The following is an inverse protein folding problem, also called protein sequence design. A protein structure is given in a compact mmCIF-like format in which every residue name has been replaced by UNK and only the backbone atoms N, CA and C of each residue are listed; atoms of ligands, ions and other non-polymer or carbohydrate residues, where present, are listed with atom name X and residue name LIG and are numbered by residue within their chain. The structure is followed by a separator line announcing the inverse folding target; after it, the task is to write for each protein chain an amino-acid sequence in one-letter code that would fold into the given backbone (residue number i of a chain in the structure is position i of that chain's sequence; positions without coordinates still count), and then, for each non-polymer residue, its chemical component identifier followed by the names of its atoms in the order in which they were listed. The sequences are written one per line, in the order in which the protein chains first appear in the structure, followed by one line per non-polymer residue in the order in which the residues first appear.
data_IF_962627085436
#
_entry.id   IF_962627085436
#
_cell.length_a   1.000
_cell.length_b   1.000
_cell.length_c   1.000
_cell.angle_alpha   90.00
_cell.angle_beta   90.00
_cell.angle_gamma   90.00
#
_symmetry.space_group_name_H-M   'P 1'
#
loop_
_entity.id
_entity.type
_entity.pdbx_description
1 polymer ?
#
# COMPACT_ATOMS: atom_id res chain seq x y z
N UNK A 1 -6.68 16.99 -52.31
CA UNK A 1 -6.56 15.13 -51.41
C UNK A 1 -6.04 14.98 -49.91
N UNK A 2 -5.88 14.48 -48.81
CA UNK A 2 -5.52 14.20 -47.71
C UNK A 2 -4.32 14.32 -47.31
N UNK A 3 -3.80 14.97 -46.77
CA UNK A 3 -3.16 14.26 -45.66
C UNK A 3 -3.14 14.40 -44.16
N UNK A 4 -4.34 13.48 -43.53
CA UNK A 4 -4.47 14.05 -41.94
C UNK A 4 -3.05 12.90 -41.67
N UNK A 5 -2.37 13.57 -40.88
CA UNK A 5 -1.71 13.34 -39.99
C UNK A 5 -1.75 14.15 -38.77
N UNK A 6 -2.76 14.73 -38.43
CA UNK A 6 -2.97 15.15 -37.08
C UNK A 6 -2.32 13.98 -35.48
N UNK A 7 -0.74 14.36 -35.54
CA UNK A 7 -0.40 13.63 -34.07
C UNK A 7 -0.68 14.86 -33.31
N UNK A 8 -2.27 14.68 -32.93
CA UNK A 8 -2.92 14.71 -31.66
C UNK A 8 -2.99 13.72 -30.89
N UNK A 9 -1.61 12.95 -30.45
CA UNK A 9 -1.74 12.34 -29.41
C UNK A 9 -2.06 12.96 -28.08
N UNK A 10 -3.37 12.88 -27.73
CA UNK A 10 -3.90 14.48 -26.41
C UNK A 10 -3.20 12.84 -25.49
N UNK A 11 -2.42 13.42 -24.42
CA UNK A 11 -1.76 12.76 -23.72
C UNK A 11 -2.79 12.47 -22.77
N UNK A 12 -3.19 10.90 -22.29
CA UNK A 12 -4.28 10.99 -21.43
C UNK A 12 -3.82 11.18 -20.18
N UNK A 13 -4.74 12.12 -19.86
CA UNK A 13 -4.33 12.74 -17.88
C UNK A 13 -3.85 11.59 -17.02
N UNK A 14 -2.92 11.75 -16.06
CA UNK A 14 -2.02 11.00 -15.73
C UNK A 14 -3.18 10.96 -14.55
N UNK A 15 -3.59 9.77 -13.92
CA UNK A 15 -4.66 9.05 -13.24
C UNK A 15 -3.83 9.43 -11.82
N UNK A 16 -4.76 10.32 -10.96
CA UNK A 16 -4.11 10.65 -9.35
C UNK A 16 -5.04 9.58 -8.51
N UNK A 17 -3.84 9.04 -7.86
CA UNK A 17 -4.27 8.57 -6.27
C UNK A 17 -4.17 9.55 -5.31
N UNK A 18 -4.69 9.18 -4.04
CA UNK A 18 -4.00 9.48 -2.91
C UNK A 18 -3.71 8.45 -1.86
N UNK A 19 -2.93 8.30 -1.07
CA UNK A 19 -3.00 7.62 0.22
C UNK A 19 -3.04 8.53 1.69
N UNK A 20 -3.55 8.37 2.05
CA UNK A 20 -3.74 8.90 3.84
C UNK A 20 -3.22 7.70 4.80
N UNK A 21 -1.51 7.86 5.34
CA UNK A 21 -0.84 6.26 5.65
C UNK A 21 -0.32 7.21 6.57
N UNK A 22 0.10 6.30 7.19
CA UNK A 22 1.66 6.23 8.36
C UNK A 22 3.07 6.33 7.42
N UNK A 23 3.96 6.85 7.68
CA UNK A 23 5.23 6.74 7.06
C UNK A 23 6.35 6.18 7.96
N UNK A 24 6.57 4.84 6.88
CA UNK A 24 7.53 3.75 7.18
C UNK A 24 8.56 4.10 7.11
N UNK A 25 9.62 4.13 7.52
CA UNK A 25 11.13 4.44 7.72
C UNK A 25 12.03 3.16 7.16
N UNK A 26 11.44 2.08 7.06
CA UNK A 26 12.09 0.85 6.03
C UNK A 26 11.38 1.09 4.67
N UNK A 27 10.58 1.71 4.19
CA UNK A 27 9.39 1.73 3.12
C UNK A 27 9.21 0.59 2.33
N UNK A 28 9.08 -0.54 3.34
CA UNK A 28 8.43 -1.69 2.76
C UNK A 28 7.07 -1.85 3.08
N UNK A 29 6.33 -0.66 3.55
CA UNK A 29 4.55 -0.43 3.91
C UNK A 29 4.34 0.37 3.70
N UNK A 30 2.99 1.06 4.78
CA UNK A 30 2.97 2.30 4.91
C UNK A 30 2.54 3.11 3.15
N UNK A 31 3.00 4.65 3.51
CA UNK A 31 2.47 5.62 2.29
C UNK A 31 3.75 4.97 1.38
N UNK A 32 4.91 5.13 1.62
CA UNK A 32 5.83 4.29 1.12
C UNK A 32 5.68 3.39 0.35
N UNK A 33 4.67 2.30 0.38
CA UNK A 33 4.65 0.88 -0.09
C UNK A 33 3.31 1.37 -1.08
N UNK A 34 2.50 2.26 -0.88
CA UNK A 34 1.59 2.99 -1.26
C UNK A 34 2.02 3.68 -2.59
N UNK A 35 2.86 4.56 -3.29
CA UNK A 35 3.30 5.68 -3.74
C UNK A 35 4.15 4.59 -4.73
N UNK A 36 5.35 3.13 -4.22
CA UNK A 36 5.90 2.53 -4.92
C UNK A 36 4.98 1.96 -6.04
N UNK A 37 4.03 1.21 -5.02
CA UNK A 37 2.26 0.54 -5.87
C UNK A 37 2.18 1.58 -7.34
N UNK A 38 1.80 2.76 -6.73
CA UNK A 38 0.65 3.57 -7.50
C UNK A 38 2.31 3.88 -9.01
N UNK A 39 3.27 3.93 -8.53
CA UNK A 39 4.20 4.34 -9.84
C UNK A 39 4.28 3.48 -10.28
N UNK A 40 4.61 2.03 -10.18
CA UNK A 40 5.06 0.93 -10.59
C UNK A 40 3.47 0.77 -11.58
N UNK A 41 2.30 1.33 -11.12
CA UNK A 41 1.10 0.83 -12.01
C UNK A 41 0.49 2.27 -12.75
N UNK A 42 1.82 2.79 -12.97
CA UNK A 42 1.72 4.50 -13.48
C UNK A 42 0.40 5.15 -13.74
N UNK A 43 0.09 5.31 -12.23
CA UNK A 43 -0.55 6.21 -11.47
C UNK A 43 0.26 7.39 -10.33
N UNK A 44 -0.27 8.56 -10.73
CA UNK A 44 0.33 9.60 -9.82
C UNK A 44 0.10 9.82 -8.23
N UNK A 45 1.01 9.11 -7.57
CA UNK A 45 0.87 9.17 -5.88
C UNK A 45 1.21 10.48 -5.44
N UNK A 46 -0.14 10.82 -4.89
CA UNK A 46 -0.72 11.86 -3.38
C UNK A 46 0.02 10.92 -2.06
N UNK A 47 0.33 11.60 -1.38
CA UNK A 47 0.44 11.52 0.20
C UNK A 47 -0.36 12.36 0.95
N UNK A 48 -0.72 11.76 2.30
CA UNK A 48 -1.28 12.83 3.62
C UNK A 48 -0.94 11.75 4.40
N UNK A 49 0.22 12.62 5.55
CA UNK A 49 1.10 11.18 6.47
C UNK A 49 0.21 10.67 7.80
N UNK A 50 -0.39 10.45 8.70
CA UNK A 50 -1.11 10.47 9.38
C UNK A 50 0.00 10.00 10.50
N UNK A 51 1.26 9.75 10.75
CA UNK A 51 2.27 9.28 11.68
C UNK A 51 3.65 8.77 10.85
N UNK A 52 4.75 9.20 11.97
CA UNK A 52 6.26 9.10 11.36
C UNK A 52 5.76 7.70 12.38
N UNK A 53 7.05 6.01 11.41
CA UNK A 53 6.84 5.27 12.36
C UNK A 53 8.23 4.66 12.06
N UNK A 54 9.04 4.68 13.23
CA UNK A 54 9.91 4.45 12.89
C UNK A 54 10.14 2.65 13.34
N UNK A 55 10.02 1.66 11.76
CA UNK A 55 10.44 0.50 12.17
C UNK A 55 11.37 -0.37 10.84
N UNK A 56 10.98 -1.55 10.78
CA UNK A 56 11.80 -2.31 10.05
C UNK A 56 11.28 -3.51 10.09
N UNK A 57 11.26 -4.39 9.03
CA UNK A 57 10.29 -5.55 9.05
C UNK A 57 10.35 -6.34 10.32
N UNK A 58 9.56 -6.67 10.93
CA UNK A 58 9.38 -7.33 11.96
C UNK A 58 9.45 -6.84 13.46
N UNK A 59 9.53 -5.86 13.27
CA UNK A 59 10.42 -4.53 14.40
C UNK A 59 9.50 -2.79 14.05
N UNK A 60 8.62 -2.70 15.03
CA UNK A 60 8.40 -1.54 15.50
C UNK A 60 8.87 -0.55 16.48
N UNK A 61 9.56 0.44 16.58
CA UNK A 61 10.40 0.96 17.72
C UNK A 61 9.77 2.08 18.50
N UNK A 62 9.09 2.60 17.26
CA UNK A 62 8.27 4.29 17.89
C UNK A 62 6.96 4.35 16.89
N UNK A 63 5.66 5.20 17.10
CA UNK A 63 5.10 5.59 16.43
C UNK A 63 5.15 7.29 17.24
N UNK A 64 4.48 8.14 15.95
CA UNK A 64 5.07 9.52 16.51
C UNK A 64 3.43 10.14 15.59
N UNK A 65 2.35 10.13 16.14
CA UNK A 65 1.25 10.84 15.24
C UNK A 65 1.32 11.72 14.82
N UNK A 66 1.13 12.26 13.64
CA UNK A 66 1.25 13.59 13.37
C UNK A 66 -0.14 14.54 14.15
N UNK A 67 -0.17 16.20 13.48
CA UNK A 67 -1.09 16.61 14.52
C UNK A 67 -2.37 16.46 13.29
N UNK A 68 -3.22 16.40 14.22
CA UNK A 68 -4.79 15.46 13.39
C UNK A 68 -5.28 16.99 12.09
N UNK A 69 -4.83 18.52 12.76
CA UNK A 69 -5.36 19.24 11.81
C UNK A 69 -4.15 19.26 10.00
N UNK A 70 -3.55 19.29 10.51
CA UNK A 70 -1.90 18.66 9.77
C UNK A 70 -2.45 17.62 8.66
N UNK A 71 -2.86 16.33 9.13
CA UNK A 71 -3.55 15.46 8.46
C UNK A 71 -4.32 15.98 7.30
N UNK A 72 -5.89 16.69 8.08
CA UNK A 72 -6.70 16.96 7.42
C UNK A 72 -6.93 18.00 6.30
N UNK A 73 -5.37 18.96 6.48
CA UNK A 73 -5.55 20.36 5.36
C UNK A 73 -3.99 19.50 4.36
N UNK A 74 -3.52 18.75 4.51
CA UNK A 74 -2.90 17.51 3.25
C UNK A 74 -3.94 17.23 2.71
N UNK A 75 -4.94 16.60 3.37
CA UNK A 75 -6.30 15.91 2.38
C UNK A 75 -6.65 16.83 1.54
N UNK A 76 -7.51 17.62 2.09
CA UNK A 76 -7.80 18.98 1.71
C UNK A 76 -7.21 19.81 0.32
N UNK A 77 -6.01 19.92 0.69
CA UNK A 77 -4.97 20.86 -0.71
C UNK A 77 -5.04 19.62 -1.55
N UNK A 78 -4.88 18.34 -1.26
CA UNK A 78 -4.35 17.41 -1.94
C UNK A 78 -5.97 16.98 -3.19
N UNK A 79 -6.75 16.84 -2.67
CA UNK A 79 -8.16 16.78 -3.43
C UNK A 79 -8.32 18.32 -3.73
N UNK A 80 -7.95 19.48 -3.43
CA UNK A 80 -8.30 20.71 -4.02
C UNK A 80 -7.59 20.96 -5.68
N UNK A 81 -6.44 20.93 -4.96
CA UNK A 81 -5.34 20.70 -6.28
C UNK A 81 -5.17 20.07 -7.91
N UNK A 82 -5.40 18.28 -7.26
CA UNK A 82 -5.12 17.51 -8.13
C UNK A 82 -6.62 16.86 -8.33
N UNK A 83 -6.84 16.27 -9.67
CA UNK A 83 -7.73 15.40 -10.14
C UNK A 83 -7.62 14.27 -9.34
N UNK A 84 -7.85 13.79 -8.33
CA UNK A 84 -7.90 12.54 -7.49
C UNK A 84 -9.18 11.42 -7.84
N UNK A 85 -8.36 10.33 -8.45
CA UNK A 85 -9.42 9.34 -8.72
C UNK A 85 -9.85 8.38 -7.50
N UNK A 86 -8.57 7.93 -6.94
CA UNK A 86 -8.62 7.09 -5.97
C UNK A 86 -8.23 7.35 -4.89
N UNK A 87 -8.75 7.44 -3.57
CA UNK A 87 -8.15 7.10 -2.28
C UNK A 87 -7.99 5.68 -1.42
N UNK A 88 -6.70 5.71 -0.74
CA UNK A 88 -6.53 4.40 -0.13
C UNK A 88 -6.16 4.94 1.25
N UNK A 89 -6.57 4.47 2.50
CA UNK A 89 -6.42 4.68 3.64
C UNK A 89 -5.70 3.67 4.12
N UNK A 90 -4.53 3.93 4.63
CA UNK A 90 -3.97 2.85 5.72
C UNK A 90 -4.23 3.41 7.46
N UNK A 91 -2.58 2.68 8.15
CA UNK A 91 -2.81 3.11 9.51
C UNK A 91 -2.91 4.70 9.54
N UNK A 92 -4.59 5.01 10.15
CA UNK A 92 -4.46 6.15 10.71
C UNK A 92 -4.55 6.94 12.37
N UNK A 93 -3.74 5.62 12.71
CA UNK A 93 -2.86 6.15 14.18
C UNK A 93 -4.04 6.42 15.48
N UNK A 94 -4.87 6.81 15.62
CA UNK A 94 -5.88 7.79 16.72
C UNK A 94 -6.74 7.90 16.48
N UNK A 95 -7.87 7.74 17.38
CA UNK A 95 -9.72 8.38 16.94
C UNK A 95 -9.45 10.12 16.43
N UNK A 96 -8.40 11.27 16.95
CA UNK A 96 -8.40 12.35 16.16
C UNK A 96 -8.66 12.30 14.77
N UNK A 97 -7.30 11.58 14.48
CA UNK A 97 -6.64 11.93 13.41
C UNK A 97 -7.85 11.29 12.50
N UNK A 98 -8.68 10.10 12.52
CA UNK A 98 -9.80 9.17 11.64
C UNK A 98 -10.73 10.46 11.84
N UNK A 99 -11.41 10.59 12.90
CA UNK A 99 -12.72 11.90 12.73
C UNK A 99 -11.95 12.77 11.75
N UNK A 100 -10.79 13.44 11.29
CA UNK A 100 -10.08 14.45 10.66
C UNK A 100 -10.05 13.80 9.29
N UNK A 101 -9.82 12.60 9.02
CA UNK A 101 -10.26 12.11 7.64
C UNK A 101 -11.09 12.11 7.18
N UNK A 102 -12.30 11.56 8.23
CA UNK A 102 -13.71 11.33 8.28
C UNK A 102 -14.42 12.25 7.26
N UNK A 103 -14.16 13.34 7.85
CA UNK A 103 -14.48 14.54 7.73
C UNK A 103 -14.28 15.35 6.47
N UNK A 104 -12.53 14.96 5.80
CA UNK A 104 -12.49 15.05 4.59
C UNK A 104 -12.77 14.43 3.55
N UNK A 105 -13.37 12.90 3.72
CA UNK A 105 -13.86 12.17 2.81
C UNK A 105 -15.26 11.87 2.32
N UNK A 106 -15.97 12.65 3.76
CA UNK A 106 -17.30 13.38 3.36
C UNK A 106 -17.48 14.25 2.08
N UNK A 107 -16.52 15.11 2.15
CA UNK A 107 -16.67 15.90 0.96
C UNK A 107 -16.44 15.83 -0.78
N UNK A 108 -15.83 14.40 -0.39
CA UNK A 108 -15.84 13.89 -1.52
C UNK A 108 -16.66 13.16 -2.63
N UNK A 109 -16.50 13.72 -3.80
CA UNK A 109 -17.75 13.34 -4.55
C UNK A 109 -16.83 12.27 -6.06
N UNK A 110 -17.36 11.06 -6.48
CA UNK A 110 -16.86 10.25 -7.60
C UNK A 110 -15.49 9.82 -7.07
N UNK A 111 -14.83 9.70 -6.08
CA UNK A 111 -13.63 8.77 -6.10
C UNK A 111 -14.07 7.53 -5.80
N UNK A 112 -12.98 6.75 -5.82
CA UNK A 112 -13.35 5.41 -5.47
C UNK A 112 -12.21 5.23 -4.31
N UNK A 113 -13.04 4.74 -3.14
CA UNK A 113 -12.18 4.90 -1.18
C UNK A 113 -12.18 3.46 -1.02
N UNK A 114 -10.78 3.31 -1.02
CA UNK A 114 -9.92 1.72 -0.87
C UNK A 114 -10.13 1.88 1.20
N UNK A 115 -10.21 1.31 1.63
CA UNK A 115 -10.06 1.06 3.54
C UNK A 115 -9.45 0.04 3.62
N UNK A 116 -8.21 0.02 3.92
CA UNK A 116 -7.24 -0.76 4.50
C UNK A 116 -7.53 -0.06 5.81
N UNK A 117 -7.75 -1.46 6.85
CA UNK A 117 -8.50 -0.98 8.01
C UNK A 117 -6.91 -0.91 9.40
N UNK A 118 -6.29 -1.47 8.91
CA UNK A 118 -4.86 -1.90 10.06
C UNK A 118 -4.84 -1.94 11.48
N UNK A 119 -5.85 -2.41 11.86
CA UNK A 119 -6.38 -2.64 13.20
C UNK A 119 -5.31 -2.96 14.35
N UNK A 120 -4.66 -4.33 13.55
CA UNK A 120 -3.92 -4.98 14.28
C UNK A 120 -2.15 -4.76 13.27
N UNK A 121 -1.08 -4.84 14.05
CA UNK A 121 -0.15 -4.92 13.36
C UNK A 121 0.56 -5.95 12.71
N UNK A 122 1.43 -6.27 11.89
CA UNK A 122 1.72 -7.44 11.62
C UNK A 122 2.46 -8.19 12.29
N UNK A 123 2.58 -7.74 13.43
CA UNK A 123 3.49 -8.30 14.63
C UNK A 123 2.16 -9.11 15.72
N UNK A 124 0.65 -8.91 15.41
CA UNK A 124 -0.33 -8.81 16.07
C UNK A 124 -0.52 -8.15 17.25
N UNK A 125 0.05 -7.19 17.23
CA UNK A 125 0.08 -5.94 18.42
C UNK A 125 -1.56 -4.51 17.99
N UNK A 126 -2.64 -4.60 18.91
CA UNK A 126 -3.23 -3.84 18.66
C UNK A 126 -2.49 -2.13 18.22
N UNK A 127 -2.87 -1.63 17.35
CA UNK A 127 -2.49 -0.48 16.59
C UNK A 127 -3.23 0.81 16.87
N UNK A 128 -4.80 0.32 16.88
CA UNK A 128 -5.80 1.32 17.21
C UNK A 128 -6.43 1.23 18.47
N UNK A 129 -6.64 2.05 19.70
CA UNK A 129 -7.71 2.03 20.18
C UNK A 129 -8.96 1.81 20.18
N UNK A 130 -9.52 1.42 21.31
CA UNK A 130 -11.44 0.84 21.15
C UNK A 130 -12.40 2.17 20.49
N UNK A 131 -12.15 3.34 20.83
CA UNK A 131 -12.41 4.90 20.10
C UNK A 131 -12.55 4.78 19.26
N UNK A 132 -11.26 4.60 18.42
CA UNK A 132 -10.72 4.98 17.19
C UNK A 132 -11.46 3.44 15.95
N UNK A 133 -11.51 2.34 16.30
CA UNK A 133 -12.55 1.62 16.07
C UNK A 133 -13.92 1.80 15.83
N UNK A 134 -14.58 1.91 16.88
CA UNK A 134 -15.76 3.06 16.66
C UNK A 134 -16.04 3.73 15.15
N UNK A 135 -15.37 4.78 15.73
CA UNK A 135 -15.44 5.92 14.50
C UNK A 135 -14.75 5.13 12.91
N UNK A 136 -14.02 4.30 12.86
CA UNK A 136 -13.91 3.27 11.53
C UNK A 136 -15.27 2.26 11.28
N UNK A 137 -16.18 2.12 11.80
CA UNK A 137 -17.56 1.45 11.86
C UNK A 137 -18.52 1.96 11.55
N UNK A 138 -18.79 3.22 12.27
CA UNK A 138 -19.52 3.60 11.91
C UNK A 138 -19.71 5.33 10.79
N UNK A 139 -18.59 5.61 10.81
CA UNK A 139 -18.22 6.65 10.20
C UNK A 139 -17.01 6.53 9.01
N UNK A 140 -16.01 5.77 8.73
CA UNK A 140 -15.33 5.53 7.91
C UNK A 140 -15.82 4.11 6.95
N UNK A 141 -16.01 3.38 7.46
CA UNK A 141 -16.13 2.10 6.60
C UNK A 141 -17.84 2.06 5.49
N UNK A 142 -18.57 3.00 6.12
CA UNK A 142 -19.84 3.62 4.92
C UNK A 142 -19.55 4.41 4.05
N UNK A 143 -18.36 5.35 4.11
CA UNK A 143 -17.62 5.84 2.86
C UNK A 143 -16.74 4.94 1.98
N UNK A 144 -16.50 3.92 1.60
CA UNK A 144 -15.42 3.43 1.40
C UNK A 144 -16.38 2.93 0.58
N UNK A 145 -15.58 2.44 -1.03
CA UNK A 145 -15.54 1.54 -2.64
C UNK A 145 -15.64 -0.09 -1.63
N UNK A 146 -14.75 -0.09 -1.19
CA UNK A 146 -13.98 -1.46 -0.56
C UNK A 146 -13.21 -1.48 0.44
N UNK A 147 -14.00 -2.24 1.57
CA UNK A 147 -12.88 -2.41 2.50
C UNK A 147 -12.17 -3.67 2.45
N UNK A 148 -10.62 -3.69 2.80
CA UNK A 148 -9.59 -4.73 2.65
C UNK A 148 -9.31 -5.75 4.36
N UNK A 149 -10.27 -6.22 5.21
CA UNK A 149 -9.34 -6.79 6.39
C UNK A 149 -8.75 -7.53 5.84
N UNK A 150 -7.68 -8.43 6.71
CA UNK A 150 -7.33 -9.44 6.82
C UNK A 150 -7.83 -10.17 7.56
N UNK A 151 -7.94 -11.70 8.13
CA UNK A 151 -8.80 -12.78 8.98
C UNK A 151 -8.38 -11.89 10.81
N UNK A 152 -7.47 -11.54 11.11
CA UNK A 152 -7.41 -11.32 11.88
C UNK A 152 -8.22 -10.14 12.70
N UNK A 153 -8.12 -8.79 11.60
CA UNK A 153 -9.15 -7.73 11.77
C UNK A 153 -10.48 -8.02 11.56
N UNK A 154 -11.09 -9.05 10.94
CA UNK A 154 -11.82 -9.60 10.39
C UNK A 154 -12.92 -10.24 11.56
N UNK A 155 -11.94 -11.33 12.20
CA UNK A 155 -12.48 -11.74 13.38
C UNK A 155 -12.48 -10.84 14.33
N UNK A 156 -11.77 -9.55 14.75
CA UNK A 156 -12.31 -8.81 15.86
C UNK A 156 -13.32 -7.70 15.48
N UNK A 157 -13.55 -7.72 14.65
CA UNK A 157 -14.87 -6.61 13.77
C UNK A 157 -16.07 -7.59 14.14
N UNK A 158 -15.99 -9.01 13.60
CA UNK A 158 -17.32 -9.67 13.91
C UNK A 158 -17.70 -9.96 15.31
N UNK A 159 -16.35 -10.46 15.74
CA UNK A 159 -16.17 -11.27 17.46
C UNK A 159 -16.23 -12.15 17.57
N UNK A 160 -15.95 -12.96 16.16
CA UNK A 160 -15.65 -14.57 15.57
C UNK A 160 -14.47 -15.11 15.29
N UNK A 161 -13.79 -16.39 15.31
CA UNK A 161 -12.68 -16.74 14.71
C UNK A 161 -13.16 -17.41 13.21
N UNK A 162 -12.28 -17.05 12.57
CA UNK A 162 -12.20 -17.32 11.23
C UNK A 162 -10.87 -18.43 10.80
N UNK A 163 -11.37 -19.72 11.27
CA UNK A 163 -10.46 -20.94 10.74
C UNK A 163 -10.76 -21.88 9.36
N UNK A 164 -11.62 -21.64 8.64
CA UNK A 164 -11.43 -22.24 7.11
C UNK A 164 -12.13 -21.05 6.12
N UNK A 165 -12.02 -22.16 5.11
CA UNK A 165 -12.80 -21.42 3.55
C UNK A 165 -14.07 -20.95 4.07
N UNK A 166 -15.38 -21.73 4.15
CA UNK A 166 -16.30 -21.54 4.42
C UNK A 166 -16.84 -20.45 5.55
N UNK A 167 -16.17 -20.37 6.96
CA UNK A 167 -15.53 -19.21 7.87
C UNK A 167 -15.47 -17.99 6.98
N UNK A 168 -14.67 -18.15 6.43
CA UNK A 168 -14.49 -16.81 5.61
C UNK A 168 -15.43 -16.13 4.75
N UNK A 169 -15.89 -17.11 3.85
CA UNK A 169 -17.10 -16.86 3.10
C UNK A 169 -18.17 -16.17 3.73
N UNK A 170 -18.78 -16.87 5.18
CA UNK A 170 -19.56 -16.46 5.66
C UNK A 170 -19.32 -14.76 6.54
N UNK A 171 -18.14 -14.83 6.92
CA UNK A 171 -17.29 -13.10 7.54
C UNK A 171 -17.53 -12.30 6.59
N UNK A 172 -17.05 -12.95 5.20
CA UNK A 172 -16.86 -11.53 4.10
C UNK A 172 -18.10 -11.01 4.01
N UNK A 173 -19.56 -11.74 3.78
CA UNK A 173 -20.83 -11.71 3.90
C UNK A 173 -21.43 -10.97 5.07
N UNK A 174 -20.98 -11.36 6.30
CA UNK A 174 -21.50 -10.68 7.59
C UNK A 174 -20.85 -9.87 7.36
N UNK A 175 -19.46 -8.72 7.58
CA UNK A 175 -18.84 -7.83 7.36
C UNK A 175 -19.32 -6.90 6.06
N UNK A 176 -19.73 -6.81 4.89
CA UNK A 176 -20.60 -6.64 3.55
C UNK A 176 -21.77 -5.68 3.72
N UNK A 177 -22.51 -6.98 4.52
CA UNK A 177 -23.97 -6.45 4.80
C UNK A 177 -23.89 -5.66 6.53
N UNK A 178 -23.04 -5.83 7.15
CA UNK A 178 -22.77 -5.37 8.34
C UNK A 178 -22.70 -3.68 8.28
N UNK A 179 -22.02 -3.53 7.45
CA UNK A 179 -21.14 -2.16 6.89
C UNK A 179 -22.29 -1.31 5.74
N UNK A 180 -23.03 -2.41 5.08
CA UNK A 180 -23.41 -1.86 3.74
C UNK A 180 -22.20 -1.62 2.47
N UNK A 181 -21.07 -2.16 2.56
CA UNK A 181 -19.86 -2.07 2.01
C UNK A 181 -19.39 -2.88 0.99
N UNK A 182 -18.55 -2.95 0.24
CA UNK A 182 -17.92 -4.22 -0.12
C UNK A 182 -16.87 -4.46 0.35
N UNK A 183 -16.61 -5.86 0.66
CA UNK A 183 -15.64 -6.45 1.72
C UNK A 183 -14.98 -7.33 0.70
N UNK A 184 -13.31 -6.82 0.56
CA UNK A 184 -12.23 -7.99 0.63
C UNK A 184 -11.42 -8.60 1.24
N UNK A 185 -12.25 -10.09 1.80
CA UNK A 185 -11.87 -10.26 2.87
C UNK A 185 -10.80 -11.06 2.64
N UNK A 186 -9.22 -10.84 3.08
CA UNK A 186 -8.16 -11.17 2.72
C UNK A 186 -7.42 -12.70 3.71
N UNK A 187 -7.52 -13.78 2.89
CA UNK A 187 -7.51 -14.86 3.58
C UNK A 187 -5.73 -15.22 3.83
N UNK A 188 -5.04 -14.83 2.94
CA UNK A 188 -2.97 -14.39 3.64
C UNK A 188 -3.08 -16.01 4.48
N UNK A 189 -2.90 -16.72 5.64
CA UNK A 189 -1.97 -17.67 5.85
C UNK A 189 -3.31 -19.01 6.02
N UNK A 190 -4.18 -18.54 5.98
CA UNK A 190 -5.25 -19.90 5.89
C UNK A 190 -4.44 -21.18 5.29
N UNK A 191 -4.35 -22.05 6.06
CA UNK A 191 -3.28 -23.15 6.17
C UNK A 191 -3.79 -23.84 4.44
N UNK A 192 -2.83 -23.94 3.74
CA UNK A 192 -3.07 -24.52 2.09
C UNK A 192 -2.26 -24.14 1.48
N UNK A 193 -1.97 -24.55 -0.22
CA UNK A 193 -1.03 -24.60 -1.16
C UNK A 193 -1.36 -23.06 -1.98
N UNK A 194 -2.55 -22.51 -1.45
CA UNK A 194 -3.28 -21.28 -2.30
C UNK A 194 -3.62 -20.09 -1.07
N UNK A 195 -3.42 -18.63 -1.43
CA UNK A 195 -3.66 -17.59 -0.30
C UNK A 195 -5.07 -17.01 -1.71
N UNK A 196 -5.86 -17.81 -0.89
CA UNK A 196 -7.23 -17.02 -1.59
C UNK A 196 -8.01 -15.82 -0.30
N UNK A 197 -8.44 -15.13 -1.29
CA UNK A 197 -9.10 -14.22 -0.61
C UNK A 197 -10.79 -13.83 -1.12
N UNK A 198 -11.64 -13.73 -0.33
CA UNK A 198 -13.46 -13.86 -0.82
C UNK A 198 -13.75 -12.06 -0.83
N UNK A 199 -13.84 -11.75 -2.03
CA UNK A 199 -14.79 -10.49 -2.27
C UNK A 199 -16.43 -10.91 -1.89
N UNK A 200 -17.28 -10.05 -1.24
CA UNK A 200 -18.42 -10.18 -1.03
C UNK A 200 -18.45 -8.60 -1.43
N UNK A 201 -19.76 -8.46 -2.33
CA UNK A 201 -20.88 -7.28 -2.63
C UNK A 201 -21.68 -7.70 -3.11
N UNK A 202 -22.57 -6.82 -2.76
CA UNK A 202 -24.33 -7.05 -2.27
C UNK A 202 -23.94 -8.53 -2.05
N UNK A 203 -25.06 -9.41 -3.01
CA UNK A 203 -25.46 -10.74 -2.66
C UNK A 203 -24.47 -11.73 -3.96
N UNK A 204 -22.99 -11.31 -4.36
CA UNK A 204 -22.56 -12.20 -4.93
C UNK A 204 -21.31 -12.19 -4.23
N UNK A 205 -20.62 -13.09 -3.99
CA UNK A 205 -19.56 -13.59 -3.76
C UNK A 205 -18.55 -14.36 -4.86
N UNK A 206 -17.48 -13.88 -4.66
CA UNK A 206 -16.07 -14.24 -5.77
C UNK A 206 -14.46 -14.66 -5.21
N UNK A 207 -13.80 -15.11 -5.51
CA UNK A 207 -12.31 -15.86 -4.93
C UNK A 207 -12.05 -15.13 -5.52
N UNK A 208 -10.67 -14.77 -5.12
CA UNK A 208 -9.13 -14.58 -6.07
C UNK A 208 -8.25 -15.50 -5.32
N UNK A 209 -7.44 -16.38 -5.96
CA UNK A 209 -6.34 -16.75 -5.73
C UNK A 209 -4.81 -17.36 -6.44
N UNK A 210 -4.10 -17.17 -5.64
CA UNK A 210 -2.25 -17.30 -6.11
C UNK A 210 -1.98 -18.42 -5.47
N UNK A 211 -0.47 -18.74 -5.99
CA UNK A 211 0.37 -19.32 -4.93
C UNK A 211 0.47 -19.15 -4.16
N UNK A 212 0.62 -19.61 -2.78
CA UNK A 212 1.19 -19.10 -1.30
C UNK A 212 2.99 -19.13 -1.57
N UNK A 213 3.70 -18.56 -0.93
CA UNK A 213 5.16 -18.42 -1.66
C UNK A 213 5.82 -18.91 0.32
N UNK A 214 6.08 -19.52 0.36
CA UNK A 214 6.54 -19.71 1.90
C UNK A 214 7.57 -19.31 2.24
N UNK A 215 8.06 -18.95 3.43
CA UNK A 215 9.60 -18.38 4.44
C UNK A 215 9.69 -17.46 3.92
N UNK A 216 8.57 -16.17 3.03
CA UNK A 216 9.42 -14.90 3.20
C UNK A 216 8.47 -13.95 4.23
N UNK A 217 8.82 -13.32 4.94
CA UNK A 217 8.76 -12.56 6.43
C UNK A 217 8.62 -10.82 5.26
N UNK A 218 8.39 -10.64 4.28
CA UNK A 218 7.45 -9.33 4.29
C UNK A 218 6.84 -8.49 4.82
N UNK A 219 6.68 -7.64 5.41
CA UNK A 219 5.93 -6.36 6.03
C UNK A 219 5.27 -5.87 4.63
N UNK A 220 4.29 -5.42 4.38
CA UNK A 220 3.54 -3.82 3.53
C UNK A 220 2.92 -5.03 2.65
N UNK A 221 2.49 -6.43 2.93
CA UNK A 221 1.98 -6.91 1.69
C UNK A 221 0.23 -6.60 2.04
N UNK A 222 -0.21 -6.13 2.75
CA UNK A 222 -1.71 -5.53 2.93
C UNK A 222 -1.69 -4.14 2.34
N UNK A 223 -0.87 -3.60 2.52
CA UNK A 223 -0.47 -1.95 2.32
C UNK A 223 -0.50 -1.78 0.56
N UNK A 224 0.31 -2.43 -0.08
CA UNK A 224 0.74 -3.26 -1.25
C UNK A 224 -0.54 -3.49 -2.27
N UNK A 225 -1.20 -4.60 -1.41
CA UNK A 225 -2.69 -5.30 -2.13
C UNK A 225 -3.70 -3.76 -2.53
N UNK A 226 -3.41 -3.22 -1.54
CA UNK A 226 -4.66 -2.46 -0.97
C UNK A 226 -4.46 -1.05 -2.25
N UNK A 227 -3.23 -0.76 -2.16
CA UNK A 227 -2.55 0.39 -3.16
C UNK A 227 -2.87 -0.07 -4.63
N UNK A 228 -2.71 -1.62 -5.06
CA UNK A 228 -3.41 -1.97 -6.02
C UNK A 228 -4.28 -2.12 -6.67
N UNK A 229 -5.10 -2.02 -5.68
CA UNK A 229 -6.48 -2.05 -6.20
C UNK A 229 -6.88 -0.50 -6.18
N UNK A 230 -6.82 0.29 -5.74
CA UNK A 230 -7.03 1.87 -5.02
C UNK A 230 -6.29 2.00 -7.26
N UNK A 231 -4.96 1.93 -7.04
CA UNK A 231 -4.75 2.27 -9.02
C UNK A 231 -5.55 1.73 -9.73
N UNK A 232 -5.68 0.83 -9.80
CA UNK A 232 -6.44 -0.27 -10.75
C UNK A 232 -8.34 1.10 -10.87
N UNK A 233 -9.02 0.86 -9.77
CA UNK A 233 -9.73 1.51 -9.66
C UNK A 233 -9.91 2.94 -9.76
N UNK A 234 -8.57 3.89 -9.49
CA UNK A 234 -8.81 5.43 -10.16
C UNK A 234 -8.63 5.38 -11.53
N UNK A 235 -8.28 4.47 -12.10
CA UNK A 235 -8.16 4.06 -13.86
C UNK A 235 -9.71 3.49 -14.11
N UNK A 236 -10.65 3.60 -13.11
CA UNK A 236 -11.87 3.29 -14.01
C UNK A 236 -12.13 1.89 -14.21
N UNK A 237 -11.01 1.03 -14.11
CA UNK A 237 -11.23 -0.61 -13.89
C UNK A 237 -12.43 -1.12 -12.77
N UNK A 238 -13.32 -2.28 -13.64
CA UNK A 238 -14.60 -2.68 -12.42
C UNK A 238 -14.04 -3.58 -11.48
N UNK A 239 -14.45 -3.22 -10.33
CA UNK A 239 -13.84 -4.00 -8.76
C UNK A 239 -13.41 -5.08 -8.55
N UNK A 240 -13.94 -5.97 -9.11
CA UNK A 240 -13.19 -7.49 -9.95
C UNK A 240 -12.37 -7.57 -10.29
N UNK A 241 -12.03 -6.72 -11.78
CA UNK A 241 -11.29 -7.05 -12.44
C UNK A 241 -9.88 -5.98 -11.69
N UNK A 242 -9.84 -5.30 -11.03
CA UNK A 242 -8.79 -4.66 -10.46
C UNK A 242 -8.33 -5.40 -8.93
N UNK A 243 -9.45 -6.15 -8.62
CA UNK A 243 -8.98 -7.22 -7.44
C UNK A 243 -8.08 -8.29 -7.87
N UNK A 244 -8.63 -8.40 -9.21
CA UNK A 244 -7.86 -9.41 -10.54
C UNK A 244 -6.44 -9.27 -10.19
N UNK A 245 -6.23 -8.02 -10.83
CA UNK A 245 -5.03 -7.28 -11.49
C UNK A 245 -4.19 -6.99 -9.77
N UNK A 246 -4.85 -6.63 -8.84
CA UNK A 246 -3.77 -6.30 -8.20
C UNK A 246 -3.32 -7.65 -7.34
N UNK A 247 -3.97 -8.97 -7.21
CA UNK A 247 -3.67 -9.96 -6.44
C UNK A 247 -2.78 -10.39 -7.45
N UNK A 248 -2.57 -10.30 -8.85
CA UNK A 248 -1.46 -10.70 -9.45
C UNK A 248 -0.09 -9.93 -9.28
N UNK A 249 -0.48 -8.69 -8.75
CA UNK A 249 0.34 -7.51 -8.58
C UNK A 249 1.24 -8.06 -7.52
N UNK A 250 0.36 -8.22 -6.39
CA UNK A 250 1.38 -8.13 -4.98
C UNK A 250 1.73 -9.96 -4.97
N UNK A 251 1.41 -10.49 -5.76
CA UNK A 251 1.65 -12.13 -5.34
C UNK A 251 3.20 -12.26 -6.67
N UNK A 252 3.19 -11.50 -7.41
CA UNK A 252 4.59 -11.12 -8.18
C UNK A 252 5.77 -10.30 -7.29
N UNK A 253 4.98 -9.29 -6.87
CA UNK A 253 6.24 -8.64 -5.99
C UNK A 253 6.57 -9.44 -4.26
N UNK A 254 5.66 -10.41 -3.95
CA UNK A 254 6.26 -11.53 -2.89
C UNK A 254 7.25 -12.34 -3.65
N UNK A 255 6.82 -13.07 -4.55
CA UNK A 255 7.70 -14.03 -5.28
C UNK A 255 9.35 -13.60 -5.96
N UNK A 256 9.08 -12.01 -6.08
CA UNK A 256 10.45 -11.59 -6.77
C UNK A 256 10.98 -10.35 -5.50
N UNK A 257 10.74 -11.21 -3.97
CA UNK A 257 10.71 -10.04 -3.00
C UNK A 257 12.31 -9.75 -2.62
N UNK A 258 12.83 -8.35 -2.49
CA UNK A 258 14.68 -8.69 -2.01
C UNK A 258 14.68 -8.70 -1.05
N UNK A 259 16.14 -9.53 -0.90
CA UNK A 259 16.97 -10.44 0.45
C UNK A 259 18.21 -9.91 0.61
N UNK A 260 18.52 -9.31 2.07
CA UNK A 260 19.41 -8.48 2.09
C UNK A 260 19.80 -9.36 3.72
N UNK A 261 21.05 -9.95 3.48
CA UNK A 261 21.95 -10.32 5.06
C UNK A 261 22.17 -9.02 5.43
N UNK A 262 21.66 -9.22 6.73
CA UNK A 262 22.25 -8.08 7.57
C UNK A 262 22.21 -9.21 9.16
N UNK A 263 23.78 -8.57 9.85
CA UNK A 263 23.93 -9.59 10.98
C UNK A 263 23.48 -10.95 10.97
N UNK A 264 22.72 -12.05 11.75
CA UNK A 264 22.37 -13.19 11.51
C UNK A 264 21.17 -12.95 11.47
N UNK A 265 20.57 -12.42 10.70
CA UNK A 265 19.10 -12.47 10.28
C UNK A 265 19.49 -12.09 8.47
N UNK A 266 17.54 -11.91 8.04
CA UNK A 266 17.59 -12.09 6.97
C UNK A 266 16.40 -11.01 6.75
N UNK A 267 16.56 -9.72 5.73
CA UNK A 267 16.17 -8.50 5.85
C UNK A 267 15.15 -9.17 4.20
N UNK A 268 13.49 -9.30 4.30
CA UNK A 268 13.08 -9.26 3.29
C UNK A 268 11.94 -7.87 2.98
N UNK A 269 12.18 -7.42 1.09
CA UNK A 269 11.06 -6.45 1.27
C UNK A 269 10.52 -7.14 0.19
N UNK A 270 9.39 -6.43 -0.42
CA UNK A 270 8.35 -6.42 -1.83
C UNK A 270 9.22 -5.95 -2.45
N UNK A 271 9.46 -6.91 -3.76
CA UNK A 271 9.90 -5.83 -5.17
C UNK A 271 8.52 -5.27 -6.02
N UNK A 272 7.78 -4.08 -5.87
CA UNK A 272 7.39 -3.93 -6.86
C UNK A 272 7.37 -3.33 -8.50
N UNK A 273 8.47 -3.54 -8.40
CA UNK A 273 9.26 -3.20 -10.21
C UNK A 273 9.02 -4.03 -10.79
N UNK A 274 8.73 -5.66 -10.43
CA UNK A 274 8.95 -6.80 -11.65
C UNK A 274 7.65 -7.30 -12.29
N UNK A 275 6.08 -6.03 -12.27
CA UNK A 275 5.31 -5.88 -13.61
C UNK A 275 5.42 -4.93 -14.47
N UNK A 276 5.80 -3.79 -14.26
CA UNK A 276 6.48 -2.73 -14.37
C UNK A 276 7.14 -3.33 -16.27
N UNK A 277 7.82 -3.88 -15.98
CA UNK A 277 8.49 -4.80 -17.27
C UNK A 277 7.72 -5.56 -18.28
N UNK A 278 6.64 -6.04 -18.02
CA UNK A 278 5.74 -6.79 -18.52
C UNK A 278 4.96 -6.60 -19.82
N UNK A 279 4.74 -4.82 -19.76
CA UNK A 279 3.60 -4.24 -20.60
C UNK A 279 4.19 -4.11 -21.88
N UNK A 280 6.04 -4.18 -22.11
CA UNK A 280 6.94 -3.88 -23.55
C UNK A 280 6.63 -5.21 -24.43
N UNK A 281 6.48 -5.05 -25.41
CA UNK A 281 5.97 -6.38 -26.56
C UNK A 281 7.75 -7.02 -26.40
N UNK A 282 7.64 -8.58 -26.62
CA UNK A 282 9.14 -9.17 -26.70
C UNK A 282 10.38 -8.93 -27.20
N UNK A 283 10.05 -7.95 -28.44
CA UNK A 283 10.97 -7.69 -29.44
C UNK A 283 12.29 -6.81 -28.86
N UNK A 284 11.74 -6.08 -27.39
CA UNK A 284 13.01 -5.23 -27.22
C UNK A 284 13.85 -5.63 -26.19
N UNK A 285 13.83 -6.94 -26.15
CA UNK A 285 14.75 -7.46 -24.99
C UNK A 285 16.41 -7.74 -25.71
N UNK A 286 17.35 -6.70 -25.98
CA UNK A 286 18.55 -6.64 -26.08
C UNK A 286 19.33 -8.18 -25.07
N UNK A 287 20.09 -8.61 -25.46
CA UNK A 287 20.97 -9.95 -24.82
C UNK A 287 22.02 -8.84 -24.24
N UNK A 288 22.02 -8.92 -22.37
CA UNK A 288 23.17 -7.92 -22.02
C UNK A 288 24.71 -8.95 -22.44
N UNK A 289 25.30 -7.77 -22.49
CA UNK A 289 27.08 -8.05 -22.38
C UNK A 289 27.83 -8.82 -21.36
N UNK A 290 28.12 -9.42 -21.68
CA UNK A 290 29.36 -10.06 -20.94
C UNK A 290 30.25 -8.93 -20.82
N UNK A 291 30.35 -8.69 -19.42
CA UNK A 291 31.75 -7.69 -19.28
C UNK A 291 32.91 -8.77 -18.32
N UNK A 292 33.72 -8.42 -19.22
CA UNK A 292 34.94 -9.88 -17.93
C UNK A 292 35.79 -8.22 -16.85
N UNK A 293 35.46 -9.54 -15.78
CA UNK A 293 35.80 -9.34 -14.60
C UNK A 293 37.81 -9.02 -14.86
N UNK A 294 38.94 -7.75 -14.66
CA UNK A 294 39.94 -7.77 -14.42
C UNK A 294 40.50 -7.09 -13.28
N UNK A 295 41.20 -8.00 -12.33
CA UNK A 295 41.30 -7.34 -10.88
C UNK A 295 42.47 -6.34 -10.49
N UNK A 296 42.19 -5.46 -10.23
CA UNK A 296 43.25 -4.08 -9.46
C UNK A 296 43.80 -4.73 -7.89
N UNK A 297 45.23 -4.23 -8.67
CA UNK A 297 46.28 -4.99 -7.40
C UNK A 297 45.97 -3.97 -6.47
N UNK A 298 46.31 -4.19 -5.00
CA UNK A 298 46.60 -2.87 -4.23
C UNK A 298 47.71 -1.93 -3.93
N UNK A 299 47.29 -0.99 -3.52
CA UNK A 299 48.82 -0.31 -3.01
C UNK A 299 48.66 0.89 -1.78
N UNK A 300 49.13 0.66 -0.42
CA UNK A 300 49.18 0.67 0.28
C UNK A 300 49.62 2.36 0.90
N UNK A 301 48.96 3.24 1.69
CA UNK A 301 48.59 4.10 2.77
C UNK A 301 50.07 5.12 2.32
N UNK A 302 50.04 6.24 3.03
CA UNK A 302 49.72 6.90 4.78
C UNK A 302 48.56 7.70 5.10
N UNK A 303 48.69 7.36 6.62
CA UNK A 303 47.88 7.98 7.61
C UNK A 303 48.23 9.85 7.65
N UNK A 304 47.68 10.43 7.74
CA UNK A 304 47.86 11.68 8.33
C UNK A 304 46.84 12.29 9.23
N UNK A 305 46.83 13.21 10.38
CA UNK A 305 46.38 13.01 11.50
C UNK A 305 45.04 13.77 11.79
N UNK A 306 44.36 13.61 13.21
CA UNK A 306 43.49 14.64 13.50
C UNK A 306 43.75 15.93 13.70
N UNK A 307 42.74 16.72 13.90
CA UNK A 307 42.48 17.97 14.68
C UNK A 307 41.39 18.98 14.32
N UNK A 308 40.17 19.35 15.24
CA UNK A 308 39.25 19.36 15.18
C UNK A 308 38.49 20.69 15.39
N UNK A 309 37.76 21.30 14.35
CA UNK A 309 36.21 22.21 14.93
C UNK A 309 36.61 23.80 14.30
N UNK A 310 35.57 24.79 14.88
CA UNK A 310 33.91 24.50 14.56
C UNK A 310 33.17 25.40 13.30
N UNK A 311 31.84 24.88 13.79
CA UNK A 311 30.84 25.97 13.50
C UNK A 311 30.73 26.75 12.07
N UNK A 312 29.55 26.53 11.39
CA UNK A 312 28.99 27.19 10.61
C UNK A 312 27.78 26.82 10.26
N UNK A 313 26.61 27.61 10.71
CA UNK A 313 25.48 28.09 10.28
C UNK A 313 24.83 27.75 9.16
N UNK A 314 23.70 26.89 8.71
CA UNK A 314 23.30 26.66 7.80
C UNK A 314 21.57 27.11 7.81
N UNK A 315 21.44 28.40 7.20
CA UNK A 315 20.46 29.21 7.15
C UNK A 315 19.43 28.20 5.87
N UNK A 316 18.09 27.57 6.00
CA UNK A 316 17.18 26.79 4.85
C UNK A 316 16.29 28.09 4.02
N UNK A 317 16.92 28.71 3.21
CA UNK A 317 15.43 29.43 2.25
C UNK A 317 15.09 27.94 1.43
N UNK A 318 14.01 28.35 1.26
CA UNK A 318 12.86 27.37 0.23
C UNK A 318 13.18 27.08 -1.15
N UNK A 319 12.92 25.72 -1.36
CA UNK A 319 11.88 26.11 -2.69
C UNK A 319 10.83 24.75 -2.17
#
# INVERSE_FOLDING_TARGET
MSNKNARRSQSAATTVALTVAGSDSSAGAGAQADLKTFTALGVYGLTAITCIVAETPGKVSRIQPADPEIVRVQIELSLKSFPVAGIKTGLLCNAEIVAQVVRSLRKVKGCRVVVDPVIVATTGDALLAPEAIEIYERELFPLATLLTPNLDEAARLLGDSIRDLAAMHRAARALAKKYGTAVLLKGGHLRGRRAIDVLSSGNRTREFSALFVPDVKTHGTGCTYSAAITAELAKGVELSRAIATAKKFVSSAIRSHFVWKFGHGKIFALNPSCIANTTAPASQRHPESRRHEEPLKRMARPRAKRDPSPSARFRMTAC
#
